data_IF_797016112545
#
_entry.id   IF_797016112545
#
_cell.length_a   1.000
_cell.length_b   1.000
_cell.length_c   1.000
_cell.angle_alpha   90.00
_cell.angle_beta   90.00
_cell.angle_gamma   90.00
#
_symmetry.space_group_name_H-M   'P 1'
#
loop_
_entity.id
_entity.type
_entity.pdbx_description
1 polymer ?
#
# COMPACT_ATOMS: atom_id res chain seq x y z
N UNK A 1 9.15 -8.92 8.07
CA UNK A 1 10.27 -7.93 7.73
C UNK A 1 9.49 -6.43 8.13
N UNK A 2 9.04 -5.72 7.42
CA UNK A 2 8.52 -3.98 7.80
C UNK A 2 7.73 -4.36 8.41
N UNK A 3 6.29 -5.19 8.30
CA UNK A 3 5.58 -5.44 9.36
C UNK A 3 6.08 -6.10 10.67
N UNK A 4 7.05 -6.61 11.26
CA UNK A 4 7.69 -7.49 11.97
C UNK A 4 8.02 -6.51 12.65
N UNK A 5 8.90 -5.62 12.30
CA UNK A 5 9.62 -4.59 12.92
C UNK A 5 8.77 -3.34 13.03
N UNK A 6 7.76 -3.09 13.18
CA UNK A 6 7.11 -2.22 13.78
C UNK A 6 6.66 -2.40 15.30
N UNK A 7 6.64 -1.46 16.03
CA UNK A 7 6.09 -1.47 17.59
C UNK A 7 5.18 -1.85 17.11
N UNK A 8 4.45 -2.08 18.77
CA UNK A 8 3.45 -2.93 19.41
C UNK A 8 2.38 -1.89 19.04
N UNK A 9 2.36 -0.87 19.01
CA UNK A 9 1.23 0.54 19.25
C UNK A 9 1.23 0.37 17.75
N UNK A 10 1.80 0.59 16.96
CA UNK A 10 1.53 0.95 15.03
C UNK A 10 0.87 -0.39 14.68
N UNK A 11 1.56 -1.57 15.24
CA UNK A 11 1.23 -2.84 15.01
C UNK A 11 -0.69 -3.03 14.76
N UNK A 12 -0.72 -2.74 16.36
CA UNK A 12 -2.32 -2.77 17.10
C UNK A 12 -3.42 -1.57 15.86
N UNK A 13 -2.30 -0.53 15.42
CA UNK A 13 -3.46 0.50 14.99
C UNK A 13 -3.33 0.13 13.68
N UNK A 14 -2.59 -0.92 12.96
CA UNK A 14 -2.83 -0.95 11.64
C UNK A 14 -3.96 -2.45 11.44
N UNK A 15 -3.72 -3.27 12.20
CA UNK A 15 -4.32 -4.70 12.58
C UNK A 15 -5.63 -4.81 11.93
N UNK A 16 -6.72 -3.68 12.32
CA UNK A 16 -8.11 -3.56 11.42
C UNK A 16 -8.05 -2.47 10.60
N UNK A 17 -7.14 -1.71 9.88
CA UNK A 17 -7.41 -0.76 8.95
C UNK A 17 -7.71 -1.86 7.28
N UNK A 18 -8.25 -1.00 6.59
CA UNK A 18 -9.03 -1.04 5.16
C UNK A 18 -8.56 -0.14 4.70
N UNK A 19 -7.73 -0.25 3.10
CA UNK A 19 -7.63 0.84 2.26
C UNK A 19 -8.12 0.50 1.11
N UNK A 20 -8.85 1.33 0.76
CA UNK A 20 -9.43 2.20 -0.93
C UNK A 20 -7.71 2.03 -2.10
N UNK A 21 -7.96 0.95 -2.43
CA UNK A 21 -6.82 0.57 -3.70
C UNK A 21 -7.74 1.23 -5.01
N UNK A 22 -6.48 2.00 -5.66
CA UNK A 22 -7.14 2.41 -7.35
C UNK A 22 -6.03 3.01 -8.23
N UNK A 23 -6.15 2.30 -9.57
CA UNK A 23 -5.50 3.46 -10.44
C UNK A 23 -5.35 4.97 -10.09
N UNK A 24 -6.61 5.22 -10.25
CA UNK A 24 -6.87 7.26 -10.28
C UNK A 24 -5.55 7.34 -8.90
N UNK A 25 -5.71 6.61 -8.05
CA UNK A 25 -4.81 7.02 -6.98
C UNK A 25 -3.25 7.26 -7.23
N UNK A 26 -2.95 6.08 -7.60
CA UNK A 26 -1.56 5.60 -8.05
C UNK A 26 -1.16 7.25 -8.91
N UNK A 27 -2.08 7.20 -10.37
CA UNK A 27 -2.11 8.18 -11.48
C UNK A 27 -1.83 9.77 -11.22
N UNK A 28 -2.80 10.10 -10.48
CA UNK A 28 -3.06 11.30 -9.65
C UNK A 28 -1.85 11.84 -9.21
N UNK A 29 -1.16 10.53 -8.61
CA UNK A 29 0.33 11.08 -7.63
C UNK A 29 1.43 11.28 -8.52
N UNK A 30 1.19 11.00 -9.62
CA UNK A 30 2.39 11.19 -10.77
C UNK A 30 1.91 12.29 -12.18
N UNK A 31 0.69 13.28 -11.67
CA UNK A 31 0.17 14.08 -12.53
C UNK A 31 -0.82 13.97 -13.58
N UNK A 32 -1.25 12.89 -13.16
CA UNK A 32 -2.62 12.25 -14.43
C UNK A 32 -4.07 12.26 -13.46
N UNK A 33 -4.69 13.39 -14.52
CA UNK A 33 -5.74 14.01 -13.46
C UNK A 33 -6.82 13.73 -14.35
N UNK A 34 -6.65 13.59 -15.78
CA UNK A 34 -8.00 14.36 -16.69
C UNK A 34 -8.44 12.40 -17.11
N UNK A 35 -9.49 11.62 -15.82
CA UNK A 35 -9.68 10.61 -16.44
C UNK A 35 -11.34 10.45 -16.68
N UNK A 36 -11.63 9.87 -18.60
CA UNK A 36 -12.57 9.81 -18.96
C UNK A 36 -13.83 9.25 -17.81
N UNK A 37 -15.02 9.70 -17.76
CA UNK A 37 -15.84 8.91 -17.16
C UNK A 37 -15.95 7.45 -16.80
N UNK A 38 -15.43 6.93 -18.45
CA UNK A 38 -15.93 5.54 -18.25
C UNK A 38 -14.31 4.75 -17.60
N UNK A 39 -13.37 5.46 -17.63
CA UNK A 39 -11.74 5.24 -16.92
C UNK A 39 -12.12 5.22 -15.19
N UNK A 40 -12.91 6.14 -15.01
CA UNK A 40 -13.39 6.46 -13.17
C UNK A 40 -14.46 5.71 -13.16
N UNK A 41 -15.25 4.67 -13.91
CA UNK A 41 -15.88 3.81 -13.65
C UNK A 41 -15.14 2.37 -13.31
N UNK A 42 -14.77 2.48 -14.25
CA UNK A 42 -13.37 0.99 -14.46
C UNK A 42 -12.37 1.14 -13.37
N UNK A 43 -12.20 1.91 -12.97
CA UNK A 43 -11.13 1.81 -12.29
C UNK A 43 -11.83 2.27 -10.74
N UNK A 44 -12.85 1.82 -10.53
CA UNK A 44 -13.47 2.19 -8.70
C UNK A 44 -12.79 1.40 -7.82
N UNK A 45 -12.44 2.36 -6.61
CA UNK A 45 -11.82 1.53 -5.66
C UNK A 45 -12.11 0.73 -5.01
N UNK A 46 -11.16 -0.25 -4.51
CA UNK A 46 -11.53 -1.71 -4.12
C UNK A 46 -11.05 -2.30 -3.13
N UNK A 47 -11.33 -2.41 -1.73
CA UNK A 47 -11.08 -2.55 -0.44
C UNK A 47 -10.36 -3.69 -0.22
N UNK A 48 -9.18 -3.38 0.09
CA UNK A 48 -8.52 -4.67 0.65
C UNK A 48 -7.80 -4.11 2.21
N UNK A 49 -7.23 -5.59 3.18
CA UNK A 49 -7.04 -5.15 4.83
C UNK A 49 -5.39 -4.42 4.63
N UNK A 50 -4.98 -3.49 5.26
CA UNK A 50 -3.59 -2.86 5.09
C UNK A 50 -2.66 -4.30 5.74
N UNK A 51 -3.33 -5.19 6.97
CA UNK A 51 -2.65 -6.07 7.10
C UNK A 51 -2.83 -7.53 6.48
N UNK A 52 -2.38 -7.91 5.74
CA UNK A 52 -2.44 -9.43 5.17
C UNK A 52 -1.88 -10.61 6.02
N UNK A 53 -2.54 -12.08 6.04
CA UNK A 53 -1.56 -13.20 6.31
C UNK A 53 -1.75 -13.83 5.23
N UNK A 54 -0.12 -14.80 5.22
CA UNK A 54 0.34 -15.62 3.91
C UNK A 54 0.04 -17.00 4.52
N UNK A 55 -1.49 -17.43 3.99
CA UNK A 55 -1.79 -18.61 3.89
C UNK A 55 -1.07 -20.04 4.47
N UNK A 56 0.00 -19.57 3.81
CA UNK A 56 1.12 -21.13 3.70
C UNK A 56 2.03 -20.87 5.35
N UNK A 57 2.46 -19.78 5.46
CA UNK A 57 3.35 -19.12 6.81
C UNK A 57 2.27 -18.97 7.93
N UNK A 58 1.62 -18.64 7.72
CA UNK A 58 0.64 -17.59 8.69
C UNK A 58 0.99 -16.09 9.11
N UNK A 59 2.52 -15.80 8.51
CA UNK A 59 3.06 -14.51 8.63
C UNK A 59 2.74 -13.43 8.00
N UNK A 60 2.20 -12.44 9.02
CA UNK A 60 1.29 -11.04 8.34
C UNK A 60 2.59 -10.22 7.75
N UNK A 61 2.09 -9.10 7.01
CA UNK A 61 2.36 -8.50 5.80
C UNK A 61 1.80 -7.26 6.17
N UNK A 62 2.07 -5.85 6.02
CA UNK A 62 1.62 -4.90 5.27
C UNK A 62 1.50 -4.96 3.88
N UNK A 63 0.21 -4.82 3.53
CA UNK A 63 -0.15 -4.92 2.11
C UNK A 63 -0.17 -3.16 1.41
N UNK A 64 1.26 -2.79 1.42
CA UNK A 64 1.40 -1.48 0.84
C UNK A 64 1.54 -1.28 -0.74
N UNK A 65 0.74 -0.30 -1.47
CA UNK A 65 0.86 -0.06 -2.92
C UNK A 65 0.40 1.43 -3.40
N UNK A 66 1.33 1.84 -4.57
CA UNK A 66 0.76 3.35 -4.58
C UNK A 66 -0.41 3.37 -4.88
N UNK A 67 -1.12 2.29 -5.47
CA UNK A 67 -2.86 2.48 -5.73
C UNK A 67 -3.36 2.87 -4.15
N UNK A 68 -2.84 2.48 -2.78
CA UNK A 68 -3.69 2.46 -2.21
C UNK A 68 -4.11 4.16 -1.53
N UNK A 69 -4.79 4.45 -1.75
CA UNK A 69 -5.01 6.05 -1.63
C UNK A 69 -5.80 6.84 -0.14
N UNK A 70 -6.60 6.25 0.49
CA UNK A 70 -7.19 6.47 1.55
C UNK A 70 -7.70 5.10 2.53
N UNK A 71 -7.70 5.35 3.68
CA UNK A 71 -8.23 4.21 5.24
C UNK A 71 -9.24 4.40 5.20
N UNK A 72 -10.47 3.47 4.83
CA UNK A 72 -11.59 3.24 5.29
C UNK A 72 -11.91 3.91 6.76
N UNK A 73 -12.94 5.49 6.54
CA UNK A 73 -13.41 5.85 7.80
C UNK A 73 -12.28 7.15 7.87
N UNK A 74 -11.32 7.56 7.40
CA UNK A 74 -10.34 8.14 7.40
C UNK A 74 -10.14 9.73 6.34
N UNK A 75 -9.87 10.56 6.71
CA UNK A 75 -10.33 11.87 6.09
C UNK A 75 -8.82 11.53 4.88
N UNK A 76 -8.65 11.75 3.79
CA UNK A 76 -7.68 11.76 2.84
C UNK A 76 -6.40 12.52 2.64
N UNK A 77 -6.11 13.10 3.83
CA UNK A 77 -4.95 13.62 3.72
C UNK A 77 -4.21 13.08 4.88
N UNK A 78 -4.85 12.25 5.85
CA UNK A 78 -4.39 11.99 6.98
C UNK A 78 -3.98 10.30 6.96
N UNK A 79 -4.88 9.74 5.63
CA UNK A 79 -4.81 8.83 5.42
C UNK A 79 -3.21 8.05 4.95
N UNK A 80 -3.38 9.54 3.69
CA UNK A 80 -1.89 9.47 2.46
C UNK A 80 -0.94 10.08 3.36
N UNK A 81 -0.33 10.97 4.41
CA UNK A 81 0.22 10.89 5.43
C UNK A 81 0.92 9.90 6.47
N UNK A 82 -0.67 9.19 6.76
CA UNK A 82 0.07 7.54 7.25
C UNK A 82 0.41 6.32 6.44
N UNK A 83 -0.08 6.66 5.60
CA UNK A 83 0.26 5.38 4.40
C UNK A 83 1.86 6.00 3.78
N UNK A 84 2.16 7.21 3.79
CA UNK A 84 3.18 7.34 3.32
C UNK A 84 4.29 6.85 4.42
N UNK A 85 4.18 7.33 5.37
CA UNK A 85 5.20 6.97 6.45
C UNK A 85 5.57 5.75 6.84
N UNK A 86 4.23 4.57 6.62
CA UNK A 86 4.79 3.14 6.14
C UNK A 86 5.32 2.86 4.87
N UNK A 87 5.11 3.15 4.17
CA UNK A 87 5.65 3.02 2.94
C UNK A 87 7.16 3.82 2.83
N UNK A 88 7.57 4.70 4.10
CA UNK A 88 9.15 4.76 3.93
C UNK A 88 9.71 4.01 4.96
N UNK A 89 8.85 3.35 5.49
CA UNK A 89 9.40 2.36 6.80
C UNK A 89 9.88 1.11 6.03
N UNK A 90 8.65 0.59 5.63
CA UNK A 90 8.78 -0.88 4.50
C UNK A 90 9.66 -0.51 3.44
N UNK A 91 10.44 0.79 2.99
CA UNK A 91 11.08 0.89 1.96
C UNK A 91 12.53 0.77 2.47
N UNK A 92 12.91 0.74 3.83
CA UNK A 92 14.34 1.42 4.32
C UNK A 92 14.99 0.14 3.88
N UNK A 93 16.71 0.11 3.71
CA UNK A 93 17.63 -0.98 3.13
C UNK A 93 17.64 -1.92 3.68
N UNK A 94 17.27 -2.09 5.05
CA UNK A 94 17.31 -3.86 5.46
C UNK A 94 16.10 -4.77 5.21
N UNK A 95 15.01 -3.88 4.31
CA UNK A 95 13.90 -4.46 4.04
C UNK A 95 13.71 -4.74 2.39
N UNK A 96 14.90 -3.99 1.63
CA UNK A 96 15.14 -4.21 0.18
C UNK A 96 16.09 -5.11 -0.21
N UNK A 97 15.77 -5.88 -1.14
CA UNK A 97 16.84 -6.70 -1.89
C UNK A 97 16.39 -5.42 -3.71
N UNK A 98 18.08 -5.50 -3.81
CA UNK A 98 18.24 -5.09 -5.12
C UNK A 98 18.66 -5.87 -5.91
N UNK A 99 17.55 -6.38 -6.88
CA UNK A 99 18.23 -7.51 -7.99
C UNK A 99 19.17 -6.62 -9.59
N UNK A 100 20.08 -7.06 -9.24
CA UNK A 100 20.65 -6.56 -10.80
C UNK A 100 20.49 -7.64 -11.92
N UNK A 101 19.83 -7.27 -13.20
CA UNK A 101 19.39 -7.84 -13.87
C UNK A 101 20.64 -8.60 -14.61
N UNK A 102 19.78 -9.80 -15.65
CA UNK A 102 20.65 -10.65 -16.38
C UNK A 102 19.94 -10.97 -17.58
N UNK A 103 20.91 -11.39 -18.53
CA UNK A 103 20.09 -11.52 -19.85
C UNK A 103 19.71 -13.25 -19.52
N UNK A 104 18.14 -12.94 -19.61
CA UNK A 104 17.28 -14.50 -19.48
C UNK A 104 16.87 -14.82 -17.93
N UNK A 105 16.94 -13.90 -17.04
CA UNK A 105 16.54 -14.01 -15.67
C UNK A 105 15.10 -13.73 -15.83
N UNK A 106 13.98 -14.28 -14.77
CA UNK A 106 12.47 -14.27 -15.17
C UNK A 106 11.78 -14.01 -13.62
#
# INVERSE_FOLDING_TARGET
AAYDALDDRTKAEVAGLVCEHSLLYSRQAVGFTDFTPEEISNFQPVRHPLVRVQKATGRKSLFLSAHAGVIVGWSVPESRAFLRDLIEHATRPEFVYSHSWWQHDL
#
